data_IF_760732506440
#
_entry.id   IF_760732506440
#
_cell.length_a   1.000
_cell.length_b   1.000
_cell.length_c   1.000
_cell.angle_alpha   90.00
_cell.angle_beta   90.00
_cell.angle_gamma   90.00
#
_symmetry.space_group_name_H-M   'P 1'
#
loop_
_entity.id
_entity.type
_entity.pdbx_description
1 polymer ?
#
# COMPACT_ATOMS: atom_id res chain seq x y z
N UNK A 1 -9.50 1.14 14.44
CA UNK A 1 -9.13 1.42 12.96
C UNK A 1 -7.37 0.87 12.67
N UNK A 2 -6.90 0.66 11.61
CA UNK A 2 -5.62 0.54 11.45
C UNK A 2 -5.70 0.87 10.20
N UNK A 3 -4.90 1.74 9.64
CA UNK A 3 -4.04 1.94 8.24
C UNK A 3 -2.99 1.26 8.24
N UNK A 4 -2.54 0.66 7.27
CA UNK A 4 -1.37 -0.26 7.26
C UNK A 4 -1.28 -0.09 5.24
N UNK A 5 -0.01 0.42 5.13
CA UNK A 5 0.75 0.77 4.29
C UNK A 5 1.64 -1.01 3.63
N UNK A 6 1.49 -1.13 2.82
CA UNK A 6 2.07 -2.41 1.77
C UNK A 6 3.08 -2.08 0.81
N UNK A 7 4.02 -1.72 1.64
CA UNK A 7 5.07 -0.90 0.54
C UNK A 7 6.32 -1.69 0.17
N UNK A 8 7.25 -1.92 -0.56
CA UNK A 8 8.96 -1.94 -1.39
C UNK A 8 8.97 -1.36 -2.45
N UNK A 9 10.24 -0.42 -2.79
CA UNK A 9 10.89 0.21 -3.81
C UNK A 9 11.05 -1.52 -4.70
N UNK A 10 11.00 -2.96 -4.35
CA UNK A 10 11.13 -3.57 -5.81
C UNK A 10 9.95 -3.62 -6.18
N UNK A 11 10.07 -4.26 -7.34
CA UNK A 11 9.12 -4.61 -8.42
C UNK A 11 8.83 -6.00 -8.10
N UNK A 12 8.02 -6.65 -8.14
CA UNK A 12 7.52 -8.60 -8.20
C UNK A 12 7.62 -9.05 -6.69
N UNK A 13 7.69 -7.98 -6.02
CA UNK A 13 7.52 -8.77 -4.47
C UNK A 13 6.58 -8.89 -3.82
N UNK A 14 5.31 -9.30 -4.33
CA UNK A 14 4.18 -9.86 -4.05
C UNK A 14 3.39 -8.51 -3.43
N UNK A 15 3.68 -7.38 -3.20
CA UNK A 15 2.87 -6.44 -3.23
C UNK A 15 1.25 -6.39 -2.87
N UNK A 16 0.59 -6.50 -3.62
CA UNK A 16 -0.70 -6.45 -4.24
C UNK A 16 -1.37 -7.57 -4.34
N UNK A 17 -0.50 -9.21 -4.40
CA UNK A 17 -0.73 -10.48 -3.49
C UNK A 17 -0.54 -10.46 -1.66
N UNK A 18 0.16 -9.66 -1.51
CA UNK A 18 -0.33 -9.17 0.15
C UNK A 18 -1.14 -8.72 0.37
N UNK A 19 -1.21 -7.90 -0.23
CA UNK A 19 -2.62 -6.71 0.24
C UNK A 19 -3.65 -7.40 -0.32
N UNK A 20 -4.09 -7.89 -1.18
CA UNK A 20 -5.54 -8.14 -1.42
C UNK A 20 -5.69 -9.48 -0.61
N UNK A 21 -4.52 -10.57 -0.52
CA UNK A 21 -4.62 -11.48 0.64
C UNK A 21 -5.26 -11.48 1.81
N UNK A 22 -3.85 -10.79 2.04
CA UNK A 22 -4.67 -9.88 3.90
C UNK A 22 -6.03 -9.59 3.72
N UNK A 23 -6.73 -8.38 2.88
CA UNK A 23 -7.65 -8.25 3.17
C UNK A 23 -8.72 -8.62 2.95
N UNK A 24 -8.64 -9.84 2.13
CA UNK A 24 -9.53 -11.19 1.85
C UNK A 24 -9.69 -11.60 3.11
N UNK A 25 -8.43 -12.29 3.49
CA UNK A 25 -8.26 -12.48 5.03
C UNK A 25 -9.01 -12.22 6.47
N UNK A 26 -8.70 -10.98 6.30
CA UNK A 26 -9.17 -10.16 7.51
C UNK A 26 -11.11 -9.61 7.00
N UNK A 27 -11.44 -9.36 6.28
CA UNK A 27 -12.61 -9.83 5.76
C UNK A 27 -13.37 -11.39 6.13
N UNK A 28 -12.68 -12.65 5.52
CA UNK A 28 -13.34 -13.36 6.45
C UNK A 28 -13.23 -13.54 7.65
N UNK A 29 -12.48 -13.89 8.38
CA UNK A 29 -12.37 -12.87 10.05
C UNK A 29 -13.54 -12.13 10.59
N UNK A 30 -14.51 -11.58 9.64
CA UNK A 30 -15.70 -10.37 10.41
C UNK A 30 -14.82 -9.10 10.61
N UNK A 31 -13.78 -8.85 9.63
CA UNK A 31 -13.07 -7.04 9.95
C UNK A 31 -13.69 -6.56 8.65
N UNK A 32 -14.38 -5.18 8.88
CA UNK A 32 -14.71 -4.48 7.64
C UNK A 32 -13.31 -3.31 6.93
N UNK A 33 -12.90 -3.97 5.90
CA UNK A 33 -11.73 -3.67 5.16
C UNK A 33 -12.05 -2.80 4.29
N UNK A 34 -11.32 -1.79 3.65
CA UNK A 34 -10.90 -1.02 2.90
C UNK A 34 -9.44 -1.25 2.16
N UNK A 35 -9.52 -1.70 1.03
CA UNK A 35 -8.54 -1.90 -0.18
C UNK A 35 -8.07 -0.30 -0.91
N UNK A 36 -6.84 0.10 -1.10
CA UNK A 36 -6.83 1.07 -1.40
C UNK A 36 -5.82 0.97 -2.66
N UNK A 37 -5.84 0.93 -3.84
CA UNK A 37 -4.66 0.84 -5.45
C UNK A 37 -4.18 1.98 -5.33
N UNK A 38 -2.75 1.97 -4.93
CA UNK A 38 -1.66 3.79 -5.58
C UNK A 38 -0.96 3.04 -6.78
N UNK A 39 -1.29 2.15 -7.42
CA UNK A 39 -0.49 1.61 -8.25
C UNK A 39 -1.48 2.12 -9.68
N UNK A 40 -0.50 2.93 -10.67
CA UNK A 40 -0.95 3.21 -11.65
C UNK A 40 -1.11 2.16 -12.61
N UNK A 41 -0.42 0.84 -12.22
CA UNK A 41 -0.67 0.02 -13.51
C UNK A 41 -2.10 -1.05 -12.99
N UNK A 42 -2.56 -0.41 -11.48
CA UNK A 42 -4.22 -0.92 -11.30
C UNK A 42 -4.35 -2.71 -11.33
N UNK A 43 -2.87 -2.92 -10.90
CA UNK A 43 -2.40 -4.76 -10.20
C UNK A 43 -3.50 -5.04 -9.53
N UNK A 44 -4.17 -4.60 -8.27
CA UNK A 44 -4.85 -4.73 -7.43
C UNK A 44 -6.27 -4.52 -7.68
N UNK A 45 -6.49 -3.51 -8.33
CA UNK A 45 -8.23 -3.27 -8.92
C UNK A 45 -8.43 -4.73 -9.96
N UNK A 46 -7.50 -4.72 -10.85
CA UNK A 46 -7.66 -5.95 -11.74
C UNK A 46 -7.61 -7.48 -10.71
N UNK A 47 -7.03 -7.60 -9.86
CA UNK A 47 -6.81 -8.45 -8.83
C UNK A 47 -7.99 -9.03 -8.39
N UNK A 48 -9.16 -8.38 -7.85
CA UNK A 48 -10.39 -8.24 -7.46
C UNK A 48 -11.35 -8.42 -8.39
N UNK A 49 -10.83 -8.54 -9.66
CA UNK A 49 -12.11 -8.73 -10.78
C UNK A 49 -12.39 -7.50 -11.30
N UNK A 50 -12.18 -6.25 -11.31
CA UNK A 50 -12.54 -5.17 -11.54
C UNK A 50 -11.88 -4.59 -12.75
N UNK A 51 -12.35 -4.21 -14.07
CA UNK A 51 -12.20 -3.79 -15.08
C UNK A 51 -11.31 -2.03 -14.79
N UNK A 52 -10.35 -1.52 -14.74
CA UNK A 52 -10.37 -0.03 -14.07
C UNK A 52 -10.58 1.00 -15.28
N UNK A 53 -11.04 0.77 -16.19
CA UNK A 53 -11.24 1.34 -17.39
C UNK A 53 -13.00 1.78 -17.18
N UNK A 54 -13.58 0.52 -16.42
CA UNK A 54 -15.02 0.64 -16.31
C UNK A 54 -15.56 1.17 -14.69
N UNK A 55 -14.69 1.52 -13.87
CA UNK A 55 -14.52 1.93 -12.98
C UNK A 55 -15.23 3.90 -12.85
N UNK A 56 -16.51 4.36 -12.74
CA UNK A 56 -16.87 5.53 -12.65
C UNK A 56 -16.01 6.50 -12.08
N UNK A 57 -15.43 5.89 -10.83
CA UNK A 57 -14.49 7.27 -9.84
C UNK A 57 -13.57 6.29 -9.08
N UNK A 58 -12.01 6.76 -9.36
CA UNK A 58 -11.04 5.93 -8.79
C UNK A 58 -10.44 6.99 -7.67
N UNK A 59 -9.08 6.50 -7.04
CA UNK A 59 -8.17 6.97 -6.40
C UNK A 59 -7.97 8.39 -6.98
N UNK A 60 -7.71 8.60 -8.52
CA UNK A 60 -7.67 9.66 -9.00
C UNK A 60 -8.45 11.13 -8.66
N UNK A 61 -9.74 10.55 -8.98
CA UNK A 61 -10.55 11.71 -8.09
C UNK A 61 -10.69 12.11 -7.02
N UNK A 62 -10.23 11.38 -6.48
CA UNK A 62 -10.19 11.57 -4.66
C UNK A 62 -8.65 12.69 -4.63
N UNK A 63 -7.78 12.29 -5.27
CA UNK A 63 -6.40 13.28 -4.93
C UNK A 63 -6.56 14.14 -6.22
N UNK A 64 -7.51 14.89 -6.77
CA UNK A 64 -7.57 15.93 -7.79
C UNK A 64 -7.64 17.05 -6.27
N UNK A 65 -7.29 17.92 -6.69
CA UNK A 65 -7.18 19.63 -6.07
C UNK A 65 -8.23 19.78 -5.45
N UNK A 66 -9.80 19.41 -5.96
CA UNK A 66 -10.98 19.37 -5.85
C UNK A 66 -11.82 18.45 -5.66
N UNK A 67 -10.87 17.67 -5.69
CA UNK A 67 -11.18 16.15 -5.54
C UNK A 67 -12.85 15.12 -4.75
N UNK A 68 -13.19 14.69 -5.27
CA UNK A 68 -13.92 13.67 -4.99
C UNK A 68 -14.33 13.08 -3.39
N UNK A 69 -14.90 13.57 -2.50
CA UNK A 69 -15.34 12.72 -1.15
C UNK A 69 -14.71 11.34 -1.68
N UNK A 70 -14.09 10.71 -0.78
CA UNK A 70 -13.23 9.41 -0.76
C UNK A 70 -14.69 7.92 -0.81
N UNK A 71 -15.99 8.65 -0.30
CA UNK A 71 -16.82 7.87 -0.09
C UNK A 71 -17.66 7.44 -1.30
N UNK A 72 -17.75 8.71 -2.64
CA UNK A 72 -18.35 8.21 -3.76
C UNK A 72 -17.16 7.34 -4.45
N UNK A 73 -15.85 7.00 -4.03
CA UNK A 73 -14.86 6.30 -5.07
C UNK A 73 -14.50 4.61 -3.99
N UNK A 74 -15.43 5.04 -3.35
CA UNK A 74 -15.32 3.36 -2.48
C UNK A 74 -16.16 2.27 -3.56
N UNK A 75 -15.83 1.17 -4.07
CA UNK A 75 -16.27 0.00 -4.65
C UNK A 75 -16.27 -1.54 -3.76
N UNK A 76 -17.56 -1.68 -3.81
CA UNK A 76 -17.91 -3.10 -3.00
C UNK A 76 -17.28 -4.09 -3.67
N UNK A 77 -16.68 -5.10 -3.29
CA UNK A 77 -16.24 -6.49 -3.38
C UNK A 77 -16.60 -7.55 -2.86
N UNK A 78 -16.95 -7.57 -1.43
CA UNK A 78 -18.33 -7.82 -0.80
C UNK A 78 -18.77 -7.45 0.32
N UNK A 79 -19.47 -8.01 1.37
CA UNK A 79 -20.22 -7.16 2.78
C UNK A 79 -18.92 -6.22 3.41
N UNK A 80 -18.09 -7.14 3.85
CA UNK A 80 -16.95 -6.57 4.55
C UNK A 80 -16.01 -5.83 3.70
N UNK A 81 -15.33 -6.45 2.25
CA UNK A 81 -14.11 -5.67 1.43
C UNK A 81 -14.54 -5.22 0.79
N UNK A 82 -14.11 -4.06 0.51
CA UNK A 82 -14.28 -2.86 -0.42
C UNK A 82 -13.30 -2.37 -0.89
N UNK A 83 -13.04 -1.48 -2.13
CA UNK A 83 -11.62 -1.12 -2.77
C UNK A 83 -12.37 0.26 -3.34
N UNK A 84 -10.91 1.24 -3.11
CA UNK A 84 -10.92 2.21 -3.83
C UNK A 84 -9.73 2.07 -4.75
N UNK A 85 -10.53 1.83 -6.46
CA UNK A 85 -9.56 1.73 -7.35
C UNK A 85 -8.64 2.30 -8.04
N UNK A 86 -7.54 1.95 -8.80
CA UNK A 86 -6.98 2.47 -9.74
C UNK A 86 -6.99 2.65 -10.78
N UNK A 87 -6.07 3.75 -11.56
CA UNK A 87 -6.68 3.18 -13.70
C UNK A 87 -4.84 4.02 -13.65
N UNK A 88 -4.57 3.77 -14.62
CA UNK A 88 -3.56 4.35 -15.21
C UNK A 88 -3.54 6.13 -15.52
N UNK A 89 -4.43 6.67 -15.71
CA UNK A 89 -4.15 8.43 -15.65
C UNK A 89 -3.36 8.94 -14.07
N UNK A 90 -3.60 7.89 -12.67
CA UNK A 90 -2.51 7.78 -11.76
C UNK A 90 -0.86 8.51 -11.90
N UNK A 91 -0.97 8.12 -12.82
CA UNK A 91 0.69 8.76 -13.41
C UNK A 91 1.00 10.19 -13.53
N UNK A 92 0.13 10.68 -14.48
CA UNK A 92 -0.02 12.05 -14.45
C UNK A 92 -0.25 12.62 -13.35
N UNK A 93 -1.26 12.27 -12.84
CA UNK A 93 -1.81 12.83 -11.45
C UNK A 93 -0.69 13.30 -10.24
N UNK A 94 -0.01 11.57 -10.38
CA UNK A 94 1.31 12.05 -9.51
C UNK A 94 1.52 12.99 -9.88
N UNK A 95 2.41 13.18 -10.84
CA UNK A 95 3.03 14.91 -11.64
C UNK A 95 2.21 15.63 -11.08
N UNK A 96 0.99 16.36 -11.09
CA UNK A 96 0.59 17.82 -10.69
C UNK A 96 0.83 17.36 -9.25
N UNK A 97 0.66 16.38 -7.95
CA UNK A 97 0.57 16.74 -7.28
C UNK A 97 1.69 17.36 -6.04
N UNK A 98 3.08 17.25 -7.28
CA UNK A 98 4.13 17.70 -6.79
C UNK A 98 4.58 19.09 -6.57
N UNK A 99 3.45 19.82 -7.31
CA UNK A 99 3.41 21.70 -7.43
C UNK A 99 2.20 22.01 -5.78
N UNK A 100 1.75 20.73 -5.59
CA UNK A 100 0.87 21.15 -4.06
C UNK A 100 1.44 21.31 -3.25
N UNK A 101 1.06 22.53 -2.03
CA UNK A 101 1.17 22.58 -0.69
C UNK A 101 0.37 20.91 0.26
N UNK A 102 1.44 20.90 0.88
CA UNK A 102 1.19 19.81 1.42
C UNK A 102 0.44 18.45 1.26
N UNK A 103 1.58 18.07 0.03
CA UNK A 103 0.91 16.83 -0.65
C UNK A 103 0.90 15.86 0.21
N UNK A 104 2.20 15.94 1.02
CA UNK A 104 2.32 14.49 1.47
C UNK A 104 1.31 14.12 2.35
N UNK A 105 0.45 14.82 2.58
CA UNK A 105 -1.34 14.50 3.23
C UNK A 105 -2.48 14.44 2.73
N UNK A 106 -2.36 14.71 1.58
CA UNK A 106 -3.66 14.28 0.67
C UNK A 106 -4.30 13.38 0.77
N UNK A 107 -3.62 12.18 0.85
CA UNK A 107 -5.15 11.10 1.07
C UNK A 107 -4.85 10.95 2.70
N UNK A 108 -4.09 11.22 3.73
CA UNK A 108 -4.59 11.66 5.13
C UNK A 108 -6.13 12.71 5.20
N UNK A 109 -5.63 13.50 4.49
CA UNK A 109 -7.37 14.39 4.72
C UNK A 109 -8.49 13.54 4.08
N UNK A 110 -8.03 12.96 3.00
CA UNK A 110 -9.35 12.00 2.28
C UNK A 110 -9.96 11.30 3.26
N UNK A 111 -9.41 10.33 4.24
CA UNK A 111 -9.46 9.49 4.69
C UNK A 111 -10.20 9.49 5.66
N UNK A 112 -10.14 10.67 6.24
CA UNK A 112 -10.37 11.10 7.91
C UNK A 112 -11.92 11.12 7.95
N UNK A 113 -13.01 11.43 6.61
CA UNK A 113 -14.30 11.27 6.50
C UNK A 113 -14.94 9.54 6.65
N UNK A 114 -13.72 8.58 6.66
CA UNK A 114 -14.32 7.34 6.38
C UNK A 114 -13.56 6.17 7.66
N UNK A 115 -13.04 7.19 8.14
CA UNK A 115 -11.77 6.51 9.19
C UNK A 115 -12.72 5.11 10.22
N UNK A 116 -14.22 5.48 10.97
CA UNK A 116 -14.66 4.80 11.70
C UNK A 116 -15.55 3.86 10.55
N UNK A 117 -15.62 4.11 9.83
CA UNK A 117 -16.42 2.81 8.92
C UNK A 117 -15.19 1.50 8.65
N UNK A 118 -14.34 1.23 8.76
CA UNK A 118 -13.93 0.23 8.39
C UNK A 118 -12.76 -0.47 9.72
N UNK A 119 -12.34 -1.28 9.71
CA UNK A 119 -11.34 -1.74 11.25
C UNK A 119 -10.11 -1.69 10.56
N UNK A 120 -9.84 -2.27 9.00
CA UNK A 120 -8.61 -2.16 8.63
C UNK A 120 -8.81 -1.35 7.34
N UNK A 121 -7.51 -0.57 6.66
CA UNK A 121 -7.45 0.04 5.96
C UNK A 121 -5.98 -0.35 5.12
N UNK A 122 -6.07 -0.72 3.82
CA UNK A 122 -4.75 -1.77 3.63
C UNK A 122 -4.50 -0.97 2.25
N UNK A 123 -3.28 0.12 2.14
CA UNK A 123 -2.93 0.56 1.18
C UNK A 123 -1.71 -0.42 0.27
N UNK A 124 -2.20 -0.45 -0.93
CA UNK A 124 -1.24 -1.20 -2.11
C UNK A 124 -0.40 0.02 -2.64
N UNK A 125 1.01 0.04 -2.64
CA UNK A 125 2.13 0.35 -2.87
C UNK A 125 2.62 0.76 -4.03
N UNK A 126 2.86 1.74 -5.29
CA UNK A 126 3.62 1.29 -6.53
C UNK A 126 5.02 1.31 -5.77
N UNK A 127 5.67 0.42 -6.51
CA UNK A 127 7.30 0.05 -6.83
C UNK A 127 8.40 1.23 -6.57
N UNK A 128 7.94 2.35 -6.48
CA UNK A 128 8.67 3.23 -6.28
C UNK A 128 8.34 4.37 -5.17
N UNK A 129 9.61 4.94 -4.27
CA UNK A 129 9.50 6.21 -3.31
C UNK A 129 8.87 7.35 -3.77
N UNK A 130 7.47 7.42 -4.57
CA UNK A 130 7.29 8.90 -5.22
C UNK A 130 6.21 9.17 -4.23
N UNK A 131 5.71 10.15 -4.42
CA UNK A 131 4.77 11.25 -3.65
C UNK A 131 3.77 10.17 -3.36
N UNK A 132 2.90 9.50 -4.18
CA UNK A 132 2.02 8.29 -3.63
C UNK A 132 2.45 7.19 -2.58
N UNK A 133 3.40 6.85 -2.11
CA UNK A 133 4.03 6.11 -1.60
C UNK A 133 4.37 7.07 -0.22
N UNK A 134 4.95 7.92 -0.12
CA UNK A 134 4.79 8.93 0.98
C UNK A 134 3.72 9.45 1.11
N UNK A 135 2.28 9.68 0.72
CA UNK A 135 1.31 9.48 1.05
C UNK A 135 0.15 8.46 1.88
N UNK A 136 0.96 7.32 1.13
CA UNK A 136 0.89 6.15 2.09
C UNK A 136 1.47 5.97 3.45
N UNK A 137 2.44 6.27 3.38
CA UNK A 137 3.28 6.32 4.73
C UNK A 137 2.93 7.20 5.68
N UNK A 138 2.50 8.47 5.30
CA UNK A 138 2.04 9.82 5.90
C UNK A 138 1.02 9.57 7.05
N UNK A 139 -0.08 8.70 6.20
CA UNK A 139 -1.55 8.25 6.89
C UNK A 139 -1.30 7.09 7.76
N UNK A 140 -0.33 6.06 7.43
CA UNK A 140 -0.40 4.78 7.74
C UNK A 140 0.25 4.75 9.37
N UNK A 141 -1.05 3.45 10.30
CA UNK A 141 -0.14 3.42 11.70
C UNK A 141 0.80 2.39 11.58
N UNK A 142 0.86 1.68 10.53
CA UNK A 142 1.99 1.16 10.19
C UNK A 142 2.48 0.55 8.91
N UNK A 143 3.43 -0.10 8.34
CA UNK A 143 4.18 -0.49 6.85
C UNK A 143 4.14 -1.94 7.01
N UNK A 144 3.67 -2.93 6.51
CA UNK A 144 4.54 -3.91 6.12
C UNK A 144 5.56 -4.04 4.76
N UNK A 145 6.20 -4.96 4.89
CA UNK A 145 7.48 -5.05 3.91
C UNK A 145 7.60 -6.19 3.74
N UNK A 146 6.52 -6.86 2.15
CA UNK A 146 7.07 -7.82 1.40
C UNK A 146 8.44 -7.90 0.65
N UNK A 147 9.52 -9.02 0.90
CA UNK A 147 10.24 -9.32 0.39
C UNK A 147 10.64 -10.17 -0.18
N UNK A 148 11.53 -10.58 -1.32
CA UNK A 148 11.49 -11.76 -1.44
C UNK A 148 12.55 -12.04 -1.55
N UNK A 149 12.57 -13.72 -1.01
CA UNK A 149 13.73 -14.17 -0.39
C UNK A 149 15.12 -14.68 -2.03
N UNK A 150 15.69 -13.07 -1.95
CA UNK A 150 16.85 -13.17 -3.12
C UNK A 150 17.15 -12.01 -2.57
N UNK A 151 18.69 -12.15 -2.76
CA UNK A 151 19.59 -11.18 -2.69
C UNK A 151 19.60 -10.02 -2.57
N UNK A 152 19.44 -9.36 -4.05
CA UNK A 152 18.81 -7.75 -4.23
C UNK A 152 17.83 -7.57 -3.24
N UNK A 153 16.49 -8.26 -3.73
CA UNK A 153 15.64 -7.77 -2.48
C UNK A 153 15.64 -7.19 -0.95
N UNK A 154 16.78 -8.28 -0.12
CA UNK A 154 17.70 -8.21 0.72
C UNK A 154 18.55 -7.08 1.08
N UNK A 155 18.89 -6.39 0.12
CA UNK A 155 19.80 -5.49 0.28
C UNK A 155 19.29 -4.00 -0.17
N UNK A 156 18.34 -4.25 -0.79
CA UNK A 156 17.55 -3.07 -1.04
C UNK A 156 16.55 -2.67 -0.09
N UNK A 157 16.67 -3.63 1.44
CA UNK A 157 15.94 -3.30 2.21
C UNK A 157 16.14 -2.11 3.31
N UNK A 158 17.45 -2.82 3.00
CA UNK A 158 17.90 -1.03 3.61
C UNK A 158 17.76 0.53 3.62
N UNK A 159 17.76 0.25 1.80
CA UNK A 159 17.33 1.43 1.41
C UNK A 159 15.98 2.14 1.79
N UNK A 160 15.36 1.05 1.78
CA UNK A 160 13.37 1.18 2.22
C UNK A 160 13.72 1.62 3.66
N UNK A 161 14.48 0.57 4.73
CA UNK A 161 14.37 1.40 6.03
C UNK A 161 14.87 2.97 6.43
N UNK A 162 16.10 3.41 5.63
CA UNK A 162 16.09 4.55 5.41
C UNK A 162 15.17 5.73 5.19
N UNK A 163 14.28 5.02 4.24
CA UNK A 163 13.87 6.08 3.84
C UNK A 163 11.95 6.27 4.69
N UNK A 164 12.28 5.19 5.15
CA UNK A 164 10.91 4.99 6.42
C UNK A 164 10.94 5.84 7.28
N UNK A 165 12.56 5.62 8.22
CA UNK A 165 12.95 6.47 9.10
C UNK A 165 12.74 7.92 8.51
N UNK A 166 12.92 8.27 7.19
CA UNK A 166 12.89 9.75 7.19
C UNK A 166 11.47 10.16 7.21
N UNK A 167 10.90 9.27 6.90
CA UNK A 167 9.14 9.53 7.01
C UNK A 167 8.94 9.69 8.06
N UNK A 168 9.16 8.70 9.49
CA UNK A 168 8.97 8.82 10.62
C UNK A 168 9.59 10.21 11.16
N UNK A 169 10.51 10.57 11.11
CA UNK A 169 10.97 11.77 11.62
C UNK A 169 10.29 12.94 11.39
N UNK A 170 10.06 13.32 10.04
CA UNK A 170 9.61 14.09 9.11
C UNK A 170 8.36 14.42 9.04
N UNK A 171 7.54 13.25 8.85
CA UNK A 171 6.39 13.43 8.38
C UNK A 171 5.22 12.56 9.32
N UNK A 172 4.99 11.52 9.92
CA UNK A 172 4.48 10.58 10.59
C UNK A 172 5.66 9.77 11.63
N UNK A 173 5.28 10.33 12.78
CA UNK A 173 6.47 9.95 14.00
C UNK A 173 5.77 8.57 14.80
N UNK A 174 4.57 8.32 14.50
CA UNK A 174 3.67 7.28 14.97
C UNK A 174 3.71 6.04 13.83
N UNK A 175 3.91 6.07 12.82
CA UNK A 175 4.25 4.90 12.27
C UNK A 175 5.16 4.11 12.74
N UNK A 176 4.84 2.82 12.34
CA UNK A 176 5.80 1.48 13.20
C UNK A 176 6.15 0.92 11.80
N UNK A 177 6.91 0.00 11.75
CA UNK A 177 7.67 -0.88 10.70
C UNK A 177 6.73 -2.34 11.80
N UNK A 178 5.44 -3.14 10.86
CA UNK A 178 4.96 -3.71 11.57
C UNK A 178 5.63 -4.89 11.72
N UNK A 179 6.18 -5.32 10.60
CA UNK A 179 6.75 -6.32 10.01
C UNK A 179 8.01 -6.88 8.51
N UNK A 180 8.18 -8.06 8.41
CA UNK A 180 9.03 -7.98 6.78
C UNK A 180 8.33 -9.63 6.73
N UNK A 181 7.55 -9.62 5.40
CA UNK A 181 6.97 -11.09 4.99
C UNK A 181 7.91 -11.12 3.77
N UNK A 182 8.78 -12.70 4.15
CA UNK A 182 9.15 -13.25 2.93
C UNK A 182 8.19 -13.60 2.14
N UNK A 183 8.46 -13.61 0.71
CA UNK A 183 7.51 -13.72 -0.43
C UNK A 183 8.78 -14.62 -1.23
N UNK A 184 7.61 -15.47 -1.91
CA UNK A 184 8.34 -16.20 -3.25
C UNK A 184 9.35 -17.06 -3.04
N UNK A 185 9.06 -17.43 -1.48
CA UNK A 185 9.98 -18.83 -1.16
C UNK A 185 9.84 -20.29 -1.67
N UNK A 186 11.44 -20.60 -2.12
CA UNK A 186 11.46 -21.63 -3.10
C UNK A 186 12.37 -22.49 -1.98
N UNK A 187 11.73 -23.39 -1.03
CA UNK A 187 13.01 -24.20 0.26
C UNK A 187 13.75 -25.41 -0.88
N UNK A 188 14.03 -25.01 -2.07
CA UNK A 188 14.63 -26.08 -2.76
C UNK A 188 16.35 -25.09 -3.67
N UNK A 189 15.97 -23.91 -3.41
CA UNK A 189 16.93 -23.67 -3.64
C UNK A 189 17.85 -22.59 -2.25
N UNK A 190 18.75 -22.88 -2.35
CA UNK A 190 20.00 -22.55 -0.95
C UNK A 190 19.98 -20.74 -0.74
N UNK A 191 20.33 -20.29 -1.61
CA UNK A 191 20.18 -18.38 -1.20
C UNK A 191 18.59 -17.79 -0.55
N UNK A 192 17.60 -18.80 -1.20
CA UNK A 192 16.51 -18.34 -0.28
C UNK A 192 16.28 -18.78 1.10
N UNK A 193 16.65 -20.17 1.42
CA UNK A 193 17.16 -20.50 3.25
C UNK A 193 18.40 -19.10 3.71
N UNK A 194 19.19 -19.07 3.06
CA UNK A 194 20.17 -18.02 3.22
C UNK A 194 19.79 -17.05 3.92
N UNK A 195 18.83 -16.23 2.94
CA UNK A 195 18.08 -14.50 2.93
C UNK A 195 16.89 -15.05 4.09
N UNK A 196 16.51 -16.31 4.25
CA UNK A 196 15.13 -16.30 4.67
C UNK A 196 15.41 -16.18 6.63
N UNK A 197 16.54 -16.97 6.52
CA UNK A 197 17.68 -16.89 8.07
C UNK A 197 18.06 -15.30 8.09
N UNK A 198 18.22 -14.74 7.26
CA UNK A 198 19.15 -13.47 8.25
C UNK A 198 17.62 -12.86 8.20
N UNK A 199 16.41 -12.57 7.28
CA UNK A 199 15.52 -11.72 7.38
C UNK A 199 14.72 -12.05 9.01
N UNK A 200 15.16 -13.35 9.23
CA UNK A 200 14.38 -13.99 10.67
C UNK A 200 15.47 -13.26 11.91
N UNK A 201 16.59 -13.73 11.92
CA UNK A 201 17.39 -12.83 12.69
C UNK A 201 17.66 -11.55 12.56
N UNK A 202 17.21 -10.75 11.83
CA UNK A 202 16.86 -9.14 11.80
C UNK A 202 15.18 -8.43 12.09
N UNK A 203 14.37 -9.03 12.32
CA UNK A 203 13.47 -8.61 11.98
C UNK A 203 12.60 -9.37 13.27
N UNK A 204 13.15 -10.56 14.14
CA UNK A 204 12.20 -11.38 15.32
C UNK A 204 11.96 -10.52 16.20
#
# INVERSE_FOLDING_TARGET
>A
MKVIAIANQKGGVAKTTTTHNLGAALAAAGKNVLLIDLDSQASLTISVGMEPLEVPKTIVDVLKKDGAPIRECVQKINDRLHIVTSIIDLAPMEMEMLSRASREKILDRALKPIKDSYDYILIDCPPQLSILTINALSCADGVLIPVKTDYLAYRGLTQLQDSIREIQELINPDMKVLGVIATLYDARVSDDKDILALLKEEYN
#
